data_IF_244663211862
#
_entry.id   IF_244663211862
#
_cell.length_a   1.000
_cell.length_b   1.000
_cell.length_c   1.000
_cell.angle_alpha   90.00
_cell.angle_beta   90.00
_cell.angle_gamma   90.00
#
_symmetry.space_group_name_H-M   'P 1'
#
loop_
_entity.id
_entity.type
_entity.pdbx_description
1 polymer ?
#
# COMPACT_ATOMS: atom_id res chain seq x y z
N UNK A 1 -76.54 -12.20 8.15
CA UNK A 1 -75.76 -10.88 7.54
C UNK A 1 -74.68 -10.17 8.39
N UNK A 2 -73.56 -10.23 7.49
CA UNK A 2 -72.55 -10.33 8.58
C UNK A 2 -72.41 -8.76 8.49
N UNK A 3 -72.66 -7.75 9.21
CA UNK A 3 -72.00 -6.20 8.68
C UNK A 3 -70.73 -6.22 9.03
N UNK A 4 -69.59 -5.84 7.98
CA UNK A 4 -68.26 -5.54 7.78
C UNK A 4 -68.29 -3.86 8.37
N UNK A 5 -67.55 -4.12 9.49
CA UNK A 5 -67.08 -2.88 10.29
C UNK A 5 -66.48 -2.21 9.20
N UNK A 6 -66.28 -1.06 8.81
CA UNK A 6 -65.26 -0.40 7.47
C UNK A 6 -64.43 0.64 8.95
N UNK A 7 -64.02 0.48 9.48
CA UNK A 7 -62.57 1.17 10.41
C UNK A 7 -62.03 1.95 9.17
N UNK A 8 -61.99 3.16 9.47
CA UNK A 8 -61.20 4.17 8.86
C UNK A 8 -60.16 4.51 9.41
N UNK A 9 -58.79 5.06 8.61
CA UNK A 9 -57.71 5.75 9.80
C UNK A 9 -57.96 6.74 10.04
N UNK A 10 -57.58 7.11 11.36
CA UNK A 10 -57.44 8.82 11.69
C UNK A 10 -56.45 9.18 11.34
N UNK A 11 -56.93 10.99 10.93
CA UNK A 11 -55.61 11.35 10.67
C UNK A 11 -54.49 11.78 11.49
N UNK A 12 -54.47 11.54 12.77
CA UNK A 12 -53.39 11.78 13.79
C UNK A 12 -52.63 10.25 13.52
N UNK A 13 -53.43 9.27 13.45
CA UNK A 13 -52.93 7.96 13.28
C UNK A 13 -51.54 8.05 11.75
N UNK A 14 -52.24 8.73 10.93
CA UNK A 14 -51.24 9.04 9.65
C UNK A 14 -50.00 9.76 10.32
N UNK A 15 -49.95 10.97 11.13
CA UNK A 15 -49.40 11.94 11.43
C UNK A 15 -48.36 11.37 12.30
N UNK A 16 -48.73 10.99 13.48
CA UNK A 16 -47.55 9.99 14.46
C UNK A 16 -46.78 8.99 13.66
N UNK A 17 -47.92 7.98 12.46
CA UNK A 17 -47.00 6.82 11.49
C UNK A 17 -45.81 7.40 10.67
N UNK A 18 -46.35 8.68 10.25
CA UNK A 18 -45.09 9.52 9.38
C UNK A 18 -44.15 9.82 10.12
N UNK A 19 -44.65 10.41 11.94
CA UNK A 19 -43.37 10.98 12.13
C UNK A 19 -42.28 10.13 12.52
N UNK A 20 -42.75 9.24 13.05
CA UNK A 20 -41.92 7.85 13.66
C UNK A 20 -41.23 7.31 12.59
N UNK A 21 -42.00 7.65 11.13
CA UNK A 21 -41.15 6.86 10.01
C UNK A 21 -39.90 7.77 9.81
N UNK A 22 -40.25 9.06 10.02
CA UNK A 22 -39.20 9.93 9.43
C UNK A 22 -37.97 9.83 10.15
N UNK A 23 -38.24 9.85 11.74
CA UNK A 23 -37.08 9.40 12.84
C UNK A 23 -36.51 8.12 12.45
N UNK A 24 -37.10 7.13 12.20
CA UNK A 24 -36.61 6.08 10.97
C UNK A 24 -35.54 5.63 10.30
N UNK A 25 -36.33 6.59 9.31
CA UNK A 25 -35.28 6.90 7.78
C UNK A 25 -34.27 7.68 8.35
N UNK A 26 -34.46 8.78 9.26
CA UNK A 26 -32.83 9.77 9.74
C UNK A 26 -32.06 9.00 10.05
N UNK A 27 -32.34 8.32 10.99
CA UNK A 27 -31.35 7.29 11.72
C UNK A 27 -30.61 6.30 11.15
N UNK A 28 -31.69 5.86 10.18
CA UNK A 28 -30.90 4.74 9.39
C UNK A 28 -30.14 5.41 8.32
N UNK A 29 -30.45 6.77 7.91
CA UNK A 29 -29.45 7.50 6.41
C UNK A 29 -28.06 7.89 7.63
N UNK A 30 -28.14 8.01 8.80
CA UNK A 30 -27.05 8.70 9.05
C UNK A 30 -26.18 7.80 9.59
N UNK A 31 -26.66 6.91 10.26
CA UNK A 31 -25.93 5.29 9.96
C UNK A 31 -25.12 4.77 9.29
N UNK A 32 -26.08 4.50 8.02
CA UNK A 32 -25.42 4.37 6.89
C UNK A 32 -24.39 5.21 6.34
N UNK A 33 -24.64 6.51 6.11
CA UNK A 33 -23.80 7.29 5.97
C UNK A 33 -22.31 6.87 6.31
N UNK A 34 -21.83 7.33 7.93
CA UNK A 34 -21.38 7.16 8.47
C UNK A 34 -20.34 5.91 8.07
N UNK A 35 -21.22 4.89 8.33
CA UNK A 35 -20.55 3.43 8.26
C UNK A 35 -19.94 3.73 6.98
N UNK A 36 -20.22 3.69 5.34
CA UNK A 36 -19.85 3.78 4.37
C UNK A 36 -18.65 4.74 4.76
N UNK A 37 -18.89 5.87 5.00
CA UNK A 37 -17.39 6.88 5.05
C UNK A 37 -16.24 6.02 5.96
N UNK A 38 -16.79 5.57 7.14
CA UNK A 38 -15.45 4.83 7.20
C UNK A 38 -15.05 3.67 6.77
N UNK A 39 -15.79 2.35 5.88
CA UNK A 39 -15.54 1.74 5.27
C UNK A 39 -14.48 1.72 4.18
N UNK A 40 -14.87 3.23 3.39
CA UNK A 40 -14.36 3.49 2.88
C UNK A 40 -12.79 4.36 3.09
N UNK A 41 -12.57 4.80 4.26
CA UNK A 41 -11.05 5.47 4.51
C UNK A 41 -10.85 4.62 5.47
N UNK A 42 -11.24 3.25 5.77
CA UNK A 42 -10.43 2.07 6.55
C UNK A 42 -10.02 1.36 5.46
N UNK A 43 -10.80 0.88 4.15
CA UNK A 43 -10.15 0.20 2.87
C UNK A 43 -8.83 0.89 2.21
N UNK A 44 -8.87 2.81 1.86
CA UNK A 44 -7.90 3.03 1.47
C UNK A 44 -6.68 3.09 2.67
N UNK A 45 -7.15 3.03 3.96
CA UNK A 45 -5.52 3.12 4.82
C UNK A 45 -5.20 1.57 4.83
N UNK A 46 -5.82 0.47 4.69
CA UNK A 46 -5.42 -0.40 4.22
C UNK A 46 -4.43 -1.26 3.21
N UNK A 47 -5.17 -0.78 1.68
CA UNK A 47 -4.45 -0.68 1.00
C UNK A 47 -3.38 -0.17 0.35
N UNK A 48 -3.14 1.19 1.16
CA UNK A 48 -1.68 1.79 1.28
C UNK A 48 -1.02 1.46 2.04
N UNK A 49 -1.40 0.33 3.25
CA UNK A 49 -0.43 -0.29 3.93
C UNK A 49 0.20 -1.54 3.75
N UNK A 50 -0.70 -2.00 3.06
CA UNK A 50 -0.45 -3.29 2.12
C UNK A 50 0.72 -3.06 0.91
N UNK A 51 0.55 -2.14 -0.18
CA UNK A 51 1.47 -2.19 -0.85
C UNK A 51 2.39 -1.52 -0.71
N UNK A 52 3.09 -0.88 0.71
CA UNK A 52 3.86 -0.26 1.38
C UNK A 52 4.75 -1.80 1.90
N UNK A 53 3.80 -2.84 2.51
CA UNK A 53 4.17 -3.76 3.41
C UNK A 53 4.64 -5.18 2.28
N UNK A 54 4.09 -4.86 1.11
CA UNK A 54 4.64 -5.53 0.19
C UNK A 54 5.61 -5.51 -0.82
N UNK A 55 6.07 -3.95 -1.00
CA UNK A 55 6.80 -3.31 -1.61
C UNK A 55 8.14 -3.65 -0.42
N UNK A 56 8.03 -3.40 0.57
CA UNK A 56 9.23 -3.62 2.32
C UNK A 56 9.58 -5.53 1.87
N UNK A 57 8.59 -6.09 2.41
CA UNK A 57 8.90 -7.32 2.35
C UNK A 57 9.35 -7.84 1.15
N UNK A 58 9.27 -7.30 -0.55
CA UNK A 58 9.99 -7.98 -1.35
C UNK A 58 10.94 -7.51 -1.40
N UNK A 59 11.47 -6.21 -0.88
CA UNK A 59 12.68 -5.77 -1.01
C UNK A 59 14.22 -6.73 0.07
N UNK A 60 13.51 -6.51 0.89
CA UNK A 60 14.11 -7.49 2.44
C UNK A 60 14.19 -8.66 2.05
N UNK A 61 13.52 -9.77 1.20
CA UNK A 61 13.50 -10.68 0.79
C UNK A 61 14.71 -11.00 -0.26
N UNK A 62 14.56 -9.65 -1.25
CA UNK A 62 15.89 -10.21 -2.11
C UNK A 62 17.52 -9.58 -1.69
N UNK A 63 17.44 -9.01 -0.35
CA UNK A 63 18.55 -8.71 0.56
C UNK A 63 18.64 -9.97 1.20
N UNK A 64 17.95 -10.59 1.78
CA UNK A 64 17.99 -12.04 2.38
C UNK A 64 18.82 -12.82 1.68
N UNK A 65 18.43 -13.22 0.67
CA UNK A 65 18.99 -13.89 -0.38
C UNK A 65 20.62 -14.00 -0.70
N UNK A 66 21.42 -13.02 -0.23
CA UNK A 66 22.33 -12.66 0.02
C UNK A 66 23.00 -12.17 -1.57
N UNK A 67 23.14 -11.26 -1.96
CA UNK A 67 23.27 -10.86 -2.92
C UNK A 67 24.91 -10.68 -3.01
N UNK A 68 25.38 -10.69 -4.04
CA UNK A 68 26.76 -10.14 -4.17
C UNK A 68 27.23 -8.85 -4.01
N UNK A 69 26.53 -7.75 -4.50
CA UNK A 69 26.66 -6.21 -3.85
C UNK A 69 25.50 -5.75 -4.27
N UNK A 70 25.17 -4.42 -3.36
CA UNK A 70 24.04 -3.57 -2.76
C UNK A 70 24.81 -2.21 -3.32
N UNK A 71 23.91 -1.61 -4.20
CA UNK A 71 24.25 -0.23 -4.90
C UNK A 71 23.05 1.13 -3.91
N UNK A 72 23.18 1.71 -3.61
CA UNK A 72 22.58 2.83 -3.11
C UNK A 72 22.14 3.60 -4.51
N UNK A 73 21.06 4.14 -4.86
CA UNK A 73 21.12 4.82 -6.56
C UNK A 73 20.44 6.22 -5.70
N UNK A 74 20.39 6.72 -6.79
CA UNK A 74 19.59 7.84 -7.43
C UNK A 74 19.39 8.78 -5.98
N UNK A 75 20.50 8.84 -5.22
CA UNK A 75 21.18 10.28 -4.12
C UNK A 75 20.09 9.35 -2.94
N UNK A 76 20.03 8.07 -3.03
CA UNK A 76 18.80 7.21 -1.94
C UNK A 76 17.74 7.17 -2.12
N UNK A 77 17.72 7.55 -3.04
CA UNK A 77 15.96 7.10 -3.78
C UNK A 77 16.01 6.10 -4.59
N UNK A 78 16.58 5.19 -4.77
CA UNK A 78 16.58 4.02 -5.18
C UNK A 78 18.07 3.07 -4.71
N UNK A 79 17.23 1.65 -5.07
CA UNK A 79 18.29 0.25 -5.18
C UNK A 79 19.16 -0.43 -6.36
N UNK A 80 20.05 -1.08 -6.08
CA UNK A 80 20.93 -0.79 -7.07
C UNK A 80 20.62 -3.01 -6.45
N UNK A 81 20.97 -4.04 -6.44
CA UNK A 81 21.31 -5.60 -6.04
C UNK A 81 21.03 -6.31 -7.14
N UNK A 82 22.54 -6.59 -7.09
CA UNK A 82 23.24 -7.67 -8.63
C UNK A 82 23.47 -9.16 -8.04
N UNK A 83 23.29 -9.67 -8.98
CA UNK A 83 23.65 -11.38 -8.54
C UNK A 83 23.13 -11.90 -7.18
N UNK A 84 21.86 -11.68 -7.44
CA UNK A 84 20.79 -12.59 -5.99
C UNK A 84 20.83 -14.13 -6.97
N UNK A 85 21.14 -14.74 -6.01
CA UNK A 85 20.72 -16.33 -6.48
C UNK A 85 19.80 -16.68 -6.48
N UNK A 86 19.14 -17.66 -7.93
CA UNK A 86 17.29 -18.01 -8.13
C UNK A 86 17.81 -19.33 -8.56
N UNK A 87 16.47 -20.19 -8.23
CA UNK A 87 16.53 -21.31 -9.12
C UNK A 87 16.93 -21.60 -10.70
N UNK A 88 16.99 -20.50 -11.35
CA UNK A 88 17.51 -20.48 -13.02
C UNK A 88 19.09 -19.70 -13.17
N UNK A 89 19.59 -19.43 -12.02
CA UNK A 89 20.85 -18.46 -11.97
C UNK A 89 21.09 -17.29 -11.12
N UNK A 90 21.99 -16.53 -11.67
CA UNK A 90 21.57 -15.05 -10.82
C UNK A 90 21.14 -14.30 -11.85
N UNK A 91 20.44 -12.90 -10.80
CA UNK A 91 19.76 -11.89 -11.30
C UNK A 91 20.30 -10.60 -10.74
N UNK A 92 20.00 -9.46 -11.28
CA UNK A 92 20.07 -8.04 -11.05
C UNK A 92 18.56 -7.78 -10.85
N UNK A 93 18.29 -6.59 -9.85
CA UNK A 93 17.16 -5.92 -9.86
C UNK A 93 17.44 -4.60 -9.42
N UNK A 94 16.75 -3.66 -10.29
CA UNK A 94 16.83 -2.26 -9.69
C UNK A 94 16.00 -1.90 -9.45
N UNK A 95 15.46 -0.91 -8.21
CA UNK A 95 14.40 -0.42 -7.97
C UNK A 95 14.57 0.75 -7.73
N UNK A 96 13.39 1.66 -8.57
CA UNK A 96 13.60 3.20 -8.58
C UNK A 96 11.53 3.67 -8.05
N UNK A 97 11.61 4.61 -7.70
CA UNK A 97 10.76 5.69 -7.13
C UNK A 97 10.17 6.08 -8.65
N UNK A 98 8.90 6.06 -9.13
CA UNK A 98 8.58 7.19 -9.79
C UNK A 98 7.25 7.39 -9.57
N UNK A 99 7.00 8.46 -8.53
CA UNK A 99 5.85 8.30 -7.95
C UNK A 99 5.23 8.64 -8.44
N UNK A 100 3.58 7.83 -8.50
CA UNK A 100 3.53 7.27 -7.22
C UNK A 100 4.32 6.04 -6.97
N UNK A 101 4.61 5.31 -8.09
CA UNK A 101 4.31 3.57 -8.53
C UNK A 101 6.01 3.51 -7.98
N UNK A 102 6.25 2.39 -7.86
CA UNK A 102 7.39 1.86 -7.18
C UNK A 102 7.65 0.96 -8.17
N UNK A 103 8.90 0.92 -8.95
CA UNK A 103 9.43 -0.06 -10.11
C UNK A 103 10.49 -0.96 -9.54
N UNK A 104 10.36 -2.35 -9.80
CA UNK A 104 11.50 -3.16 -10.29
C UNK A 104 11.37 -3.55 -11.72
N UNK A 105 13.66 -3.18 -12.14
CA UNK A 105 13.65 -3.43 -13.43
C UNK A 105 14.64 -5.17 -12.86
N UNK A 106 14.18 -6.09 -13.60
CA UNK A 106 14.81 -7.41 -13.11
C UNK A 106 15.61 -7.57 -14.56
N UNK A 107 16.85 -7.71 -14.67
CA UNK A 107 18.09 -8.32 -15.66
C UNK A 107 17.99 -10.10 -15.23
N UNK A 108 18.38 -10.63 -16.61
CA UNK A 108 19.00 -12.08 -16.27
C UNK A 108 20.23 -12.18 -16.64
N UNK A 109 21.36 -11.33 -16.34
CA UNK A 109 22.40 -11.39 -17.36
C UNK A 109 22.74 -9.98 -17.15
N UNK A 110 24.12 -9.57 -17.14
CA UNK A 110 25.20 -8.47 -17.35
C UNK A 110 24.86 -7.63 -18.52
N UNK A 111 25.15 -8.87 -19.30
CA UNK A 111 24.91 -8.43 -20.78
C UNK A 111 23.93 -8.65 -21.52
N UNK A 112 22.23 -8.63 -20.30
CA UNK A 112 21.25 -7.97 -20.75
C UNK A 112 20.78 -6.95 -21.08
N UNK A 113 20.22 -7.00 -22.27
CA UNK A 113 20.32 -4.87 -22.48
C UNK A 113 18.79 -4.68 -22.45
N UNK A 114 17.81 -6.06 -22.24
CA UNK A 114 16.47 -6.07 -22.00
C UNK A 114 15.77 -6.74 -20.98
N UNK A 115 16.29 -5.34 -19.77
CA UNK A 115 15.95 -6.06 -18.62
C UNK A 115 14.17 -5.82 -18.70
N UNK A 116 13.33 -6.25 -17.79
CA UNK A 116 12.17 -6.14 -17.52
C UNK A 116 11.52 -4.86 -16.75
N UNK A 117 10.67 -4.23 -17.05
CA UNK A 117 10.25 -3.14 -16.25
C UNK A 117 8.76 -3.65 -15.48
N UNK A 118 8.83 -3.57 -14.30
CA UNK A 118 7.94 -4.49 -13.54
C UNK A 118 7.38 -3.67 -11.83
N UNK A 119 5.85 -3.04 -12.29
CA UNK A 119 5.34 -1.97 -11.14
C UNK A 119 5.25 -3.14 -10.07
N UNK A 120 6.09 -3.04 -9.07
CA UNK A 120 6.11 -3.43 -7.40
C UNK A 120 4.65 -3.47 -7.01
N UNK A 121 4.68 -1.84 -6.08
CA UNK A 121 3.52 -1.33 -5.47
C UNK A 121 3.49 -0.03 -6.16
N UNK A 122 1.81 0.43 -5.97
CA UNK A 122 1.46 1.98 -6.17
C UNK A 122 0.90 2.80 -5.00
N UNK A 123 1.00 3.85 -5.18
CA UNK A 123 0.92 4.93 -4.00
C UNK A 123 1.93 5.06 -3.22
N UNK A 124 3.17 4.72 -3.60
CA UNK A 124 4.11 4.96 -2.97
C UNK A 124 5.23 6.43 -3.23
N UNK A 125 5.14 7.46 -2.53
CA UNK A 125 5.62 8.67 -2.80
C UNK A 125 6.84 9.39 -2.02
N UNK A 126 7.41 8.15 -1.32
CA UNK A 126 8.57 8.31 -0.73
C UNK A 126 9.25 6.97 -0.41
N UNK A 127 10.72 7.17 -1.19
CA UNK A 127 11.16 5.53 -1.06
C UNK A 127 12.86 6.34 -0.43
N UNK A 128 13.25 5.81 0.72
CA UNK A 128 14.33 6.33 0.73
C UNK A 128 15.62 4.93 1.97
N UNK A 129 17.03 5.24 1.15
CA UNK A 129 17.72 4.28 1.33
C UNK A 129 18.76 4.95 2.13
N UNK A 130 19.14 4.61 3.35
CA UNK A 130 19.99 5.23 4.26
C UNK A 130 21.19 3.82 4.55
N UNK A 131 22.56 4.50 4.01
CA UNK A 131 23.76 3.78 5.30
C UNK A 131 23.72 4.13 6.95
N UNK A 132 23.73 3.04 7.56
CA UNK A 132 23.84 3.55 9.07
C UNK A 132 25.34 3.03 9.58
N UNK A 133 25.79 2.18 9.35
CA UNK A 133 26.93 1.55 10.03
C UNK A 133 27.59 0.41 9.02
N UNK A 134 28.75 -0.09 8.61
CA UNK A 134 29.46 -0.66 7.70
C UNK A 134 28.31 -1.90 6.95
N UNK A 135 27.83 -2.68 6.73
CA UNK A 135 26.51 -3.31 6.27
C UNK A 135 25.60 -3.31 6.68
N UNK A 136 25.01 -2.39 7.69
CA UNK A 136 23.49 -2.31 7.28
C UNK A 136 23.11 -0.99 7.21
N UNK A 137 22.22 -1.05 6.70
CA UNK A 137 21.18 -0.11 5.36
C UNK A 137 19.65 0.46 6.43
N UNK A 138 19.33 1.49 5.96
CA UNK A 138 17.79 1.56 6.39
C UNK A 138 16.90 1.98 5.24
N UNK A 139 15.75 0.72 5.52
CA UNK A 139 14.97 1.44 4.00
C UNK A 139 13.96 1.99 4.55
N UNK A 140 12.94 2.76 4.14
CA UNK A 140 12.03 3.67 4.32
C UNK A 140 11.28 3.54 3.35
N UNK A 141 9.86 2.99 3.13
CA UNK A 141 9.15 3.41 2.27
C UNK A 141 7.66 4.09 2.91
N UNK A 142 7.67 5.25 2.17
CA UNK A 142 6.01 5.99 2.62
C UNK A 142 5.15 5.60 1.59
N UNK A 143 4.12 5.18 1.70
CA UNK A 143 2.64 5.88 0.78
C UNK A 143 1.85 6.32 1.48
N UNK A 144 0.77 6.99 0.76
CA UNK A 144 -0.68 8.05 0.81
C UNK A 144 -1.48 7.39 0.14
N UNK A 145 -2.73 7.78 0.31
CA UNK A 145 -4.19 7.34 -0.72
C UNK A 145 -3.90 7.78 -1.62
N UNK A 146 -3.83 9.48 -1.80
CA UNK A 146 -3.88 10.46 -2.69
C UNK A 146 -2.76 11.66 -2.60
N UNK A 147 -2.85 12.07 -3.65
CA UNK A 147 -1.76 13.08 -4.19
C UNK A 147 -1.50 14.41 -2.69
N UNK A 148 -2.67 14.78 -2.00
CA UNK A 148 -3.27 15.18 -1.27
C UNK A 148 -2.59 14.52 0.18
N UNK A 149 -1.57 13.83 0.05
CA UNK A 149 -1.19 12.82 1.71
C UNK A 149 -2.05 13.12 2.33
N UNK A 150 -3.73 12.32 2.23
CA UNK A 150 -4.35 11.29 3.42
C UNK A 150 -3.73 10.05 3.33
N UNK A 151 -3.79 9.69 4.33
CA UNK A 151 -3.68 8.40 5.08
C UNK A 151 -2.15 7.92 4.26
N UNK A 152 -1.44 8.61 5.21
CA UNK A 152 -0.20 8.55 4.84
C UNK A 152 0.60 7.15 6.07
N UNK A 153 0.94 6.17 5.43
CA UNK A 153 1.93 5.10 5.98
C UNK A 153 3.28 4.92 5.86
N UNK A 154 4.10 5.09 6.59
CA UNK A 154 5.39 4.57 6.65
C UNK A 154 5.91 3.45 7.54
N UNK A 155 6.91 2.67 6.59
CA UNK A 155 7.67 1.61 6.88
C UNK A 155 9.23 1.79 6.76
N UNK A 156 9.28 1.54 8.32
CA UNK A 156 11.25 1.78 8.27
C UNK A 156 11.60 0.38 8.62
N UNK A 157 12.87 0.07 7.82
CA UNK A 157 13.59 -1.49 7.69
C UNK A 157 14.85 -1.13 7.85
N UNK A 158 15.18 -1.68 8.90
CA UNK A 158 16.83 -1.94 8.84
C UNK A 158 17.64 -3.42 8.79
N UNK A 159 18.12 -3.31 7.96
CA UNK A 159 18.70 -4.48 6.82
C UNK A 159 20.15 -5.03 7.17
N UNK A 160 20.68 -5.82 7.51
CA UNK A 160 22.23 -6.07 7.47
C UNK A 160 22.53 -6.94 6.73
N UNK A 161 23.46 -6.48 5.87
CA UNK A 161 24.27 -7.92 4.44
C UNK A 161 25.06 -8.39 5.32
N UNK A 162 25.42 -9.81 5.07
CA UNK A 162 25.99 -10.54 5.43
C UNK A 162 26.88 -11.25 4.68
N UNK A 163 27.15 -11.05 3.39
CA UNK A 163 27.72 -11.52 2.20
C UNK A 163 28.40 -10.28 1.38
N UNK A 164 27.45 -9.25 1.46
CA UNK A 164 28.27 -8.33 0.44
C UNK A 164 28.37 -6.43 0.84
N UNK A 165 29.16 -6.27 0.04
CA UNK A 165 29.37 -4.09 0.97
C UNK A 165 28.30 -3.78 -0.45
N UNK A 166 27.80 -2.76 0.71
CA UNK A 166 26.83 -1.22 0.74
C UNK A 166 27.74 -0.25 -0.64
N UNK A 167 27.74 -0.14 -1.55
CA UNK A 167 28.11 1.02 -2.38
C UNK A 167 27.24 1.87 -2.08
N UNK A 168 28.15 3.53 -2.32
CA UNK A 168 26.98 4.59 -2.36
C UNK A 168 26.97 5.04 -3.64
N UNK A 169 26.30 5.31 -4.50
CA UNK A 169 26.36 6.00 -5.66
C UNK A 169 25.84 7.34 -6.57
#
# INVERSE_FOLDING_TARGET
MVVKQEEGFTLIELIVTLAILGVVIGVYSLLYYSGYKSFVSTQNNVDVEQNVRIAMNYIVSLLEKGPSEVEIIDNGCGLSIKKVLTKEGYRDYKITLESPILYIHIKESDTDSRGSKLQLAVNIYDFKVTTKNGNMMNIEITGQSDDKGSNRFSLSTEVFLRKSDINVK
#
